data_IF_109393529639
#
_entry.id   IF_109393529639
#
_cell.length_a   1.000
_cell.length_b   1.000
_cell.length_c   1.000
_cell.angle_alpha   90.00
_cell.angle_beta   90.00
_cell.angle_gamma   90.00
#
_symmetry.space_group_name_H-M   'P 1'
#
loop_
_entity.id
_entity.type
_entity.pdbx_description
1 polymer ?
#
# COMPACT_ATOMS: atom_id res chain seq x y z
N UNK A 1 -13.80 1.98 25.96
CA UNK A 1 -13.72 1.36 25.33
C UNK A 1 -12.55 0.49 24.55
N UNK A 2 -11.89 -0.35 24.52
CA UNK A 2 -11.08 -0.99 24.02
C UNK A 2 -11.57 -2.05 22.85
N UNK A 3 -13.17 -1.90 22.49
CA UNK A 3 -13.73 -3.21 21.83
C UNK A 3 -13.55 -3.71 20.55
N UNK A 4 -13.35 -1.96 20.07
CA UNK A 4 -13.39 -1.97 18.66
C UNK A 4 -11.82 -2.41 17.44
N UNK A 5 -11.19 -2.30 18.18
CA UNK A 5 -9.43 -2.14 17.72
C UNK A 5 -9.35 -3.88 17.23
N UNK A 6 -9.48 -4.74 17.81
CA UNK A 6 -9.21 -6.02 17.80
C UNK A 6 -10.04 -6.69 16.75
N UNK A 7 -11.33 -6.42 16.68
CA UNK A 7 -11.80 -6.78 15.60
C UNK A 7 -11.54 -6.68 14.07
N UNK A 8 -10.86 -5.21 13.56
CA UNK A 8 -10.04 -4.86 12.67
C UNK A 8 -9.10 -5.89 12.33
N UNK A 9 -7.76 -5.89 13.08
CA UNK A 9 -6.39 -6.60 13.02
C UNK A 9 -6.97 -8.64 12.85
N UNK A 10 -7.86 -9.02 13.33
CA UNK A 10 -8.50 -10.39 12.71
C UNK A 10 -8.90 -10.40 11.29
N UNK A 11 -9.39 -9.70 11.31
CA UNK A 11 -10.12 -9.18 9.40
C UNK A 11 -9.19 -9.12 8.64
N UNK A 12 -7.74 -8.56 9.49
CA UNK A 12 -6.67 -8.43 7.90
C UNK A 12 -5.88 -9.74 8.21
N UNK A 13 -5.92 -10.47 9.03
CA UNK A 13 -5.25 -11.86 9.38
C UNK A 13 -6.02 -13.17 8.68
N UNK A 14 -6.65 -12.76 8.55
CA UNK A 14 -7.80 -13.99 7.26
C UNK A 14 -7.75 -13.83 6.65
N UNK A 15 -7.10 -12.56 5.37
CA UNK A 15 -7.10 -12.27 4.11
C UNK A 15 -5.97 -13.20 4.00
N UNK A 16 -5.20 -13.70 4.43
CA UNK A 16 -3.73 -13.68 4.40
C UNK A 16 -3.91 -15.42 3.76
N UNK A 17 -4.10 -16.07 4.92
CA UNK A 17 -4.10 -17.02 4.89
C UNK A 17 -5.07 -18.09 4.17
N UNK A 18 -5.91 -17.55 3.38
CA UNK A 18 -6.64 -18.39 2.31
C UNK A 18 -6.08 -17.71 1.23
N UNK A 19 -5.71 -18.79 0.39
CA UNK A 19 -5.38 -18.36 -1.75
C UNK A 19 -6.20 -17.51 -2.28
N UNK A 20 -5.34 -16.46 -3.17
CA UNK A 20 -5.80 -15.46 -4.19
C UNK A 20 -6.80 -15.55 -4.19
N UNK A 21 -8.03 -14.92 -3.16
CA UNK A 21 -9.02 -14.08 -3.48
C UNK A 21 -8.43 -12.51 -4.13
N UNK A 22 -8.45 -12.66 -5.46
CA UNK A 22 -8.73 -11.23 -5.83
C UNK A 22 -9.96 -10.60 -5.38
N UNK A 23 -10.11 -9.81 -4.54
CA UNK A 23 -11.02 -9.11 -3.78
C UNK A 23 -10.47 -7.56 -4.39
N UNK A 24 -11.81 -7.34 -4.88
CA UNK A 24 -11.32 -6.23 -5.94
C UNK A 24 -11.36 -4.81 -4.71
N UNK A 25 -9.46 -4.25 -4.66
CA UNK A 25 -9.23 -3.62 -4.03
C UNK A 25 -10.14 -2.02 -3.62
N UNK A 26 -11.27 -2.27 -4.62
CA UNK A 26 -11.79 -0.74 -4.14
C UNK A 26 -13.03 -1.01 -3.21
N UNK A 27 -13.37 -2.02 -2.56
CA UNK A 27 -14.82 -2.02 -1.77
C UNK A 27 -14.07 -2.02 -0.32
N UNK A 28 -12.48 -2.17 0.26
CA UNK A 28 -12.25 -1.98 1.75
C UNK A 28 -12.64 -0.85 1.78
N UNK A 29 -12.65 0.25 1.27
CA UNK A 29 -12.17 2.03 1.56
C UNK A 29 -13.08 2.86 1.87
N UNK A 30 -14.29 2.64 1.52
CA UNK A 30 -15.63 3.42 1.21
C UNK A 30 -15.40 3.45 3.04
N UNK A 31 -14.86 3.81 4.14
CA UNK A 31 -15.03 3.65 5.17
C UNK A 31 -15.18 5.19 5.87
N UNK A 32 -16.50 5.47 6.08
CA UNK A 32 -17.06 6.71 6.85
C UNK A 32 -15.52 7.60 7.00
N UNK A 33 -15.17 8.69 5.86
CA UNK A 33 -13.91 9.79 6.65
C UNK A 33 -13.29 8.98 7.75
N UNK A 34 -12.81 7.66 7.69
CA UNK A 34 -11.18 7.47 8.47
C UNK A 34 -9.97 7.85 8.20
N UNK A 35 -9.31 8.64 8.37
CA UNK A 35 -8.08 9.03 7.95
C UNK A 35 -6.98 8.68 8.78
N UNK A 36 -6.40 7.92 7.85
CA UNK A 36 -5.32 6.60 8.49
C UNK A 36 -3.68 7.39 7.90
N UNK A 37 -3.66 8.68 7.53
CA UNK A 37 -2.51 9.58 7.09
C UNK A 37 -1.49 8.55 6.46
N UNK A 38 -0.14 8.61 6.56
CA UNK A 38 0.80 7.94 5.58
C UNK A 38 0.12 6.20 5.47
N UNK A 39 -0.92 6.11 6.10
CA UNK A 39 -1.47 5.00 6.59
C UNK A 39 -2.59 4.39 5.30
N UNK A 40 -2.93 5.50 4.39
CA UNK A 40 -4.45 5.57 3.87
C UNK A 40 -3.68 4.35 2.40
N UNK A 41 -4.80 3.56 2.09
CA UNK A 41 -4.19 3.09 1.56
C UNK A 41 -4.58 3.61 -0.40
N UNK A 42 -3.74 3.41 -1.17
CA UNK A 42 -3.63 4.17 -2.52
C UNK A 42 -5.15 3.44 -3.26
N UNK A 43 -5.53 4.55 -3.89
CA UNK A 43 -7.11 4.29 -4.88
C UNK A 43 -6.35 5.25 -6.32
N UNK A 44 -6.08 4.16 -6.79
CA UNK A 44 -6.54 5.06 -8.51
C UNK A 44 -7.71 5.74 -8.37
N UNK A 45 -7.41 7.16 -8.73
CA UNK A 45 -8.47 7.64 -9.15
C UNK A 45 -9.29 7.27 -10.58
N UNK A 46 -10.74 7.49 -10.27
CA UNK A 46 -11.96 7.01 -11.26
C UNK A 46 -12.04 8.01 -12.53
N UNK A 47 -12.13 6.63 -13.62
CA UNK A 47 -12.77 7.20 -14.69
C UNK A 47 -13.08 8.84 -14.86
N UNK A 48 -14.36 8.67 -13.97
CA UNK A 48 -14.79 10.14 -13.81
C UNK A 48 -14.10 11.21 -13.38
N UNK A 49 -13.46 11.07 -12.63
CA UNK A 49 -12.22 11.80 -11.66
C UNK A 49 -10.90 12.01 -13.05
N UNK A 50 -10.67 11.31 -13.36
CA UNK A 50 -9.54 11.43 -14.76
C UNK A 50 -10.38 12.45 -15.62
N UNK A 51 -11.37 11.94 -16.55
CA UNK A 51 -12.67 12.72 -17.44
C UNK A 51 -12.31 14.05 -16.82
N UNK A 52 -12.66 14.65 -15.77
CA UNK A 52 -12.73 16.18 -15.45
C UNK A 52 -11.52 16.66 -15.27
N UNK A 53 -10.37 16.52 -15.59
CA UNK A 53 -9.27 16.80 -15.55
C UNK A 53 -9.12 18.16 -16.58
N UNK A 54 -8.90 19.72 -16.53
CA UNK A 54 -8.76 20.39 -17.24
C UNK A 54 -7.39 20.14 -18.26
N UNK A 55 -7.93 20.49 -19.60
CA UNK A 55 -7.50 20.31 -20.79
C UNK A 55 -6.57 21.81 -20.67
N UNK A 56 -5.22 21.73 -21.79
CA UNK A 56 -4.33 23.02 -21.89
C UNK A 56 -5.71 23.76 -22.15
N UNK A 57 -5.35 25.11 -22.14
CA UNK A 57 -5.62 26.29 -22.90
C UNK A 57 -5.27 26.18 -24.53
N UNK A 58 -6.35 26.63 -24.69
CA UNK A 58 -6.40 26.89 -26.40
C UNK A 58 -5.06 27.90 -27.00
N UNK A 59 -4.35 27.38 -27.57
CA UNK A 59 -2.77 27.86 -27.77
C UNK A 59 -1.57 27.35 -26.79
N UNK A 60 -1.95 26.80 -26.01
CA UNK A 60 -0.99 26.48 -25.23
C UNK A 60 -0.59 24.42 -25.56
N UNK A 61 0.51 24.09 -25.46
CA UNK A 61 0.67 22.71 -25.58
C UNK A 61 1.59 22.24 -24.12
N UNK A 62 1.52 21.26 -23.83
CA UNK A 62 2.54 20.48 -22.74
C UNK A 62 4.30 20.84 -23.10
N UNK A 63 4.57 21.18 -22.67
CA UNK A 63 6.36 20.79 -22.95
C UNK A 63 7.18 20.03 -21.87
N UNK A 64 6.79 20.22 -20.28
CA UNK A 64 7.22 19.79 -19.81
C UNK A 64 6.96 18.79 -18.96
N UNK A 65 6.98 17.87 -18.37
CA UNK A 65 6.19 17.02 -17.13
C UNK A 65 7.09 16.62 -16.00
N UNK A 66 6.97 16.85 -15.12
CA UNK A 66 7.56 16.50 -13.15
C UNK A 66 6.63 15.58 -12.90
N UNK A 67 6.86 14.56 -12.49
CA UNK A 67 6.59 13.77 -11.52
C UNK A 67 7.07 13.26 -10.14
N UNK A 68 7.00 13.92 -8.97
CA UNK A 68 7.12 12.95 -7.82
C UNK A 68 6.35 12.34 -6.73
N UNK A 69 6.30 11.07 -6.86
CA UNK A 69 5.87 10.12 -5.78
C UNK A 69 6.68 9.24 -4.66
N UNK A 70 5.74 8.93 -3.52
CA UNK A 70 6.41 8.20 -2.39
C UNK A 70 6.11 6.61 -3.06
N UNK A 71 6.92 5.89 -2.66
CA UNK A 71 7.07 4.41 -3.20
C UNK A 71 5.12 3.77 -2.84
N UNK A 72 5.27 3.27 -3.33
CA UNK A 72 4.19 2.11 -3.10
C UNK A 72 4.20 1.68 -2.07
N UNK A 73 2.92 0.79 -2.02
CA UNK A 73 2.72 -0.01 -0.72
C UNK A 73 4.09 -0.89 -0.46
N UNK A 74 4.39 -1.15 1.24
CA UNK A 74 5.47 -2.00 1.32
C UNK A 74 5.33 -2.49 2.90
N UNK A 75 6.20 -3.62 2.77
CA UNK A 75 6.17 -4.04 3.74
C UNK A 75 6.10 -3.52 5.50
N UNK A 76 6.07 -3.62 6.85
CA UNK A 76 6.82 -3.00 7.92
C UNK A 76 8.30 -2.91 7.46
N UNK A 77 8.12 -1.86 8.38
CA UNK A 77 9.71 -1.48 7.71
C UNK A 77 10.95 -1.79 8.73
N UNK A 78 10.38 -2.62 10.05
CA UNK A 78 11.68 -3.17 10.53
C UNK A 78 11.00 -4.31 11.44
N UNK A 79 11.76 -5.50 12.05
CA UNK A 79 11.45 -6.86 12.40
C UNK A 79 11.11 -6.46 13.73
N UNK A 80 11.22 -4.86 14.68
CA UNK A 80 11.40 -4.63 15.53
C UNK A 80 9.41 -4.56 16.30
N UNK A 81 9.23 -3.94 15.06
CA UNK A 81 7.53 -3.87 15.47
C UNK A 81 6.63 -5.40 15.67
N UNK A 82 7.40 -6.94 14.89
CA UNK A 82 6.75 -7.81 14.84
C UNK A 82 7.33 -8.75 16.99
N UNK A 83 8.80 -8.06 16.86
CA UNK A 83 9.24 -8.39 17.64
C UNK A 83 8.65 -8.07 19.39
N UNK A 84 8.12 -6.49 19.21
CA UNK A 84 7.58 -6.05 20.48
C UNK A 84 6.10 -6.66 20.39
N UNK A 85 4.97 -7.04 18.93
CA UNK A 85 3.98 -7.61 19.41
C UNK A 85 4.54 -8.70 20.16
N UNK A 86 4.88 -9.46 19.51
CA UNK A 86 5.59 -11.32 20.50
C UNK A 86 6.34 -11.14 21.67
N UNK A 87 6.39 -10.18 22.16
CA UNK A 87 7.00 -9.63 23.77
C UNK A 87 5.64 -9.52 24.61
N UNK A 88 4.53 -8.49 23.86
CA UNK A 88 3.79 -8.45 24.15
C UNK A 88 2.62 -9.28 24.40
N UNK A 89 2.54 -10.42 23.75
CA UNK A 89 1.87 -11.74 23.62
C UNK A 89 2.86 -12.15 24.72
N UNK A 90 4.05 -12.76 24.90
CA UNK A 90 4.65 -13.25 26.21
C UNK A 90 4.33 -12.95 27.61
N UNK A 91 4.02 -11.72 27.55
CA UNK A 91 4.08 -10.63 28.87
C UNK A 91 2.44 -11.26 29.20
N UNK A 92 1.49 -11.14 28.46
CA UNK A 92 0.04 -11.22 28.18
C UNK A 92 -0.03 -12.72 28.48
N UNK A 93 0.28 -13.52 27.97
CA UNK A 93 0.41 -14.85 28.54
C UNK A 93 1.19 -15.22 30.15
N UNK A 94 2.19 -14.45 30.20
CA UNK A 94 2.79 -14.63 31.60
C UNK A 94 2.08 -14.40 32.82
N UNK A 95 1.20 -13.43 32.49
CA UNK A 95 -0.25 -13.04 33.29
C UNK A 95 -1.27 -13.21 33.26
N UNK A 96 -1.48 -14.28 32.62
CA UNK A 96 -3.04 -14.93 32.57
C UNK A 96 -3.84 -13.33 31.65
N UNK A 97 -3.33 -12.62 30.82
CA UNK A 97 -3.65 -11.22 30.49
C UNK A 97 -5.22 -11.64 29.32
N UNK A 98 -5.24 -13.23 28.71
CA UNK A 98 -5.75 -13.25 27.60
C UNK A 98 -7.09 -13.95 28.26
N UNK A 99 -8.57 -13.25 27.28
CA UNK A 99 -9.40 -13.47 28.05
C UNK A 99 -10.15 -15.10 27.75
N UNK A 100 -9.79 -16.03 27.43
CA UNK A 100 -9.48 -17.09 26.90
C UNK A 100 -8.43 -18.17 26.21
N UNK A 101 -8.25 -19.14 26.67
CA UNK A 101 -7.35 -19.97 25.48
C UNK A 101 -7.74 -20.07 24.08
N UNK A 102 -9.05 -20.49 23.70
CA UNK A 102 -9.31 -20.05 22.18
C UNK A 102 -8.93 -18.88 21.69
N UNK A 103 -9.19 -17.92 22.08
CA UNK A 103 -8.51 -16.34 21.92
C UNK A 103 -7.20 -16.39 22.07
N UNK A 104 -6.32 -16.44 23.18
CA UNK A 104 -4.84 -16.92 23.21
C UNK A 104 -4.32 -17.86 21.94
N UNK A 105 -4.80 -18.49 21.59
CA UNK A 105 -4.37 -20.11 20.37
C UNK A 105 -4.54 -18.83 18.75
N UNK A 106 -6.17 -18.64 19.17
CA UNK A 106 -6.32 -17.50 17.70
C UNK A 106 -5.07 -16.26 17.43
N UNK A 107 -4.77 -15.63 18.45
CA UNK A 107 -4.03 -14.40 18.58
C UNK A 107 -2.98 -14.89 18.40
N UNK A 108 -1.68 -16.42 18.68
CA UNK A 108 -0.83 -16.38 18.69
C UNK A 108 -0.53 -17.18 17.12
N UNK A 109 -1.51 -18.01 16.19
CA UNK A 109 -1.51 -18.29 15.30
C UNK A 109 -1.61 -17.25 14.52
N UNK A 110 -2.35 -16.13 14.30
CA UNK A 110 -2.41 -15.37 13.70
C UNK A 110 -1.00 -14.08 13.97
N UNK A 111 -0.37 -13.65 14.66
CA UNK A 111 1.04 -13.09 15.26
C UNK A 111 1.62 -14.18 14.34
N UNK A 112 1.95 -15.34 14.45
CA UNK A 112 2.74 -16.25 13.23
C UNK A 112 2.70 -16.26 11.95
N UNK A 113 1.27 -16.23 11.63
CA UNK A 113 1.19 -15.78 10.11
C UNK A 113 2.16 -14.72 9.86
N UNK A 114 1.18 -13.93 10.21
CA UNK A 114 1.63 -12.13 9.77
C UNK A 114 3.33 -11.32 10.07
N UNK A 115 3.50 -12.13 11.09
CA UNK A 115 5.28 -12.53 11.52
C UNK A 115 6.08 -12.98 9.71
N UNK A 116 5.44 -14.28 9.64
CA UNK A 116 6.15 -15.12 8.55
C UNK A 116 5.77 -14.23 7.17
N UNK A 117 4.76 -13.87 6.77
CA UNK A 117 4.45 -13.03 5.52
C UNK A 117 5.48 -11.32 5.57
N UNK A 118 5.77 -11.13 6.93
CA UNK A 118 6.72 -9.97 7.19
C UNK A 118 8.28 -10.11 6.95
N UNK A 119 8.41 -11.49 6.95
CA UNK A 119 9.76 -11.96 6.88
C UNK A 119 9.54 -12.20 5.07
N UNK A 120 8.84 -13.30 4.50
CA UNK A 120 8.82 -13.60 3.10
C UNK A 120 8.89 -12.33 1.84
N UNK A 121 8.11 -10.89 2.40
CA UNK A 121 8.44 -9.90 1.80
C UNK A 121 9.35 -9.12 2.15
N UNK A 122 10.33 -9.79 3.23
CA UNK A 122 10.98 -8.50 3.25
C UNK A 122 10.59 -6.75 3.72
N UNK A 123 12.08 -6.94 5.65
CA UNK A 123 11.40 -5.25 6.01
C UNK A 123 11.73 -4.28 5.15
N UNK A 124 10.69 -2.92 4.93
CA UNK A 124 10.95 -2.41 4.31
C UNK A 124 10.97 -2.43 2.20
N UNK A 125 11.05 -3.66 2.43
CA UNK A 125 10.50 -4.01 0.83
C UNK A 125 9.28 -3.47 0.02
N UNK A 126 9.36 -3.37 -1.31
CA UNK A 126 8.43 -3.14 -1.68
C UNK A 126 7.61 -4.21 -1.90
N UNK A 127 6.03 -4.31 -1.87
CA UNK A 127 5.43 -5.09 -2.41
C UNK A 127 4.58 -5.32 -3.64
N UNK A 128 4.55 -6.40 -4.24
CA UNK A 128 3.59 -6.35 -5.82
C UNK A 128 2.37 -5.44 -5.56
N UNK A 129 1.75 -5.39 -4.93
CA UNK A 129 0.88 -4.03 -5.02
C UNK A 129 1.22 -2.90 -5.04
N UNK A 130 2.32 -2.65 -4.52
CA UNK A 130 2.87 -1.41 -4.78
C UNK A 130 3.43 -1.09 -5.92
N UNK A 131 4.20 -2.10 -6.48
CA UNK A 131 4.70 -2.04 -7.63
C UNK A 131 3.57 -2.14 -8.89
N UNK A 132 2.75 -2.72 -8.80
CA UNK A 132 1.30 -2.26 -9.78
C UNK A 132 0.85 -1.34 -9.44
N UNK A 133 0.70 -0.15 -7.67
CA UNK A 133 0.13 0.86 -7.95
C UNK A 133 0.93 2.02 -8.50
N UNK A 134 2.71 1.57 -9.01
CA UNK A 134 3.39 2.63 -9.42
C UNK A 134 3.38 2.72 -11.04
N UNK A 135 2.86 1.08 -11.43
CA UNK A 135 3.00 1.40 -12.89
C UNK A 135 1.61 2.06 -13.52
N UNK A 136 0.31 1.65 -12.49
CA UNK A 136 -0.57 2.37 -13.27
C UNK A 136 -0.38 3.69 -12.77
N UNK A 137 0.14 4.53 -12.07
CA UNK A 137 0.43 5.98 -12.24
C UNK A 137 1.39 6.14 -13.43
N UNK A 138 2.54 5.21 -13.57
CA UNK A 138 3.28 5.43 -14.70
C UNK A 138 2.41 5.22 -16.19
N UNK A 139 1.29 4.45 -16.36
CA UNK A 139 0.45 4.59 -17.36
C UNK A 139 -0.36 5.83 -17.36
N UNK A 140 -1.06 6.45 -16.27
CA UNK A 140 -2.21 7.54 -16.12
C UNK A 140 -1.03 8.53 -16.80
N UNK A 141 0.09 8.72 -16.18
CA UNK A 141 0.97 9.80 -16.28
C UNK A 141 1.55 9.99 -18.11
N UNK A 142 1.41 8.61 -18.54
CA UNK A 142 1.54 8.57 -20.18
C UNK A 142 0.49 8.98 -20.49
N UNK A 143 -0.62 8.70 -20.66
CA UNK A 143 -2.03 9.17 -21.10
C UNK A 143 -2.30 9.88 -20.99
N UNK A 144 -2.05 10.82 -20.12
CA UNK A 144 -2.25 12.42 -19.88
C UNK A 144 -1.10 12.96 -20.48
N UNK A 145 -0.10 12.87 -20.56
CA UNK A 145 0.80 13.44 -21.32
C UNK A 145 1.29 12.94 -22.75
N UNK A 146 0.62 12.19 -23.52
CA UNK A 146 0.97 11.44 -24.80
C UNK A 146 1.51 12.03 -25.71
N UNK A 147 0.98 13.17 -26.12
CA UNK A 147 1.38 14.21 -27.19
C UNK A 147 3.06 14.53 -26.63
N UNK A 148 3.01 14.60 -25.40
CA UNK A 148 4.53 15.34 -24.92
C UNK A 148 5.44 14.03 -25.41
N UNK A 149 5.19 12.85 -24.54
CA UNK A 149 5.74 11.77 -24.33
C UNK A 149 6.13 11.25 -26.19
N UNK A 150 5.13 11.08 -27.10
CA UNK A 150 5.44 10.93 -28.56
C UNK A 150 6.35 12.08 -29.04
N UNK A 151 6.09 13.37 -29.19
CA UNK A 151 6.82 14.24 -29.23
C UNK A 151 9.06 13.96 -29.12
N UNK A 152 8.49 13.90 -27.53
CA UNK A 152 9.94 13.27 -26.98
C UNK A 152 10.95 12.34 -28.10
N UNK A 153 9.83 11.29 -28.12
CA UNK A 153 10.94 9.92 -28.52
C UNK A 153 10.75 9.95 -29.85
N UNK A 154 10.27 10.92 -30.55
CA UNK A 154 10.93 11.48 -31.91
C UNK A 154 11.77 12.20 -32.26
N UNK A 155 11.97 12.79 -31.22
CA UNK A 155 13.00 13.72 -31.31
C UNK A 155 14.29 13.52 -30.30
N UNK A 156 14.30 12.67 -29.91
CA UNK A 156 15.37 12.02 -29.12
C UNK A 156 15.32 12.32 -27.89
N UNK A 157 14.54 12.96 -27.41
CA UNK A 157 13.86 12.96 -25.71
C UNK A 157 14.72 12.30 -25.37
N UNK A 158 14.48 12.91 -23.63
CA UNK A 158 15.11 11.44 -22.87
C UNK A 158 14.06 11.79 -21.55
N UNK A 159 13.68 10.72 -20.86
CA UNK A 159 13.35 10.63 -19.02
C UNK A 159 14.14 10.50 -18.19
N UNK A 160 14.10 11.65 -16.93
CA UNK A 160 15.51 11.28 -16.15
C UNK A 160 14.52 11.03 -14.97
N UNK A 161 14.52 9.64 -14.56
CA UNK A 161 14.61 9.02 -13.23
C UNK A 161 15.67 9.49 -12.02
N UNK A 162 15.20 9.58 -10.98
CA UNK A 162 15.67 10.10 -9.48
C UNK A 162 14.70 8.83 -9.09
N UNK A 163 16.19 7.95 -7.78
CA UNK A 163 15.51 7.15 -7.15
C UNK A 163 16.11 7.69 -5.27
N UNK A 164 15.34 7.52 -4.57
CA UNK A 164 16.06 7.87 -3.49
C UNK A 164 17.74 6.94 -3.05
N UNK A 165 17.23 5.75 -3.72
CA UNK A 165 18.29 4.54 -4.06
C UNK A 165 17.82 3.47 -3.04
N UNK A 166 16.80 3.71 -1.82
CA UNK A 166 16.22 2.44 -1.41
C UNK A 166 15.52 1.31 -2.04
N UNK A 167 15.64 0.00 -1.76
CA UNK A 167 14.78 -1.08 -2.07
C UNK A 167 13.36 -1.12 -2.15
N UNK A 168 12.51 0.01 -1.66
CA UNK A 168 11.25 0.77 -1.84
C UNK A 168 11.09 1.81 -2.90
N UNK A 169 12.00 2.33 -3.67
CA UNK A 169 11.46 3.26 -4.64
C UNK A 169 12.54 2.79 -5.89
#
# INVERSE_FOLDING_TARGET
GLKGSIAGVVAAATLLAGGILTVPHAMALEADGQYYSSKQPYVAPSEATTASYSQAPEGYETVYTESMARHGSRGLSSYKYDALLMKMAEAAEADNGFKSDAIKSEFMKNLKAITAANVENGYGMLTGQGADQHQGIGARAYERNKTLFDNAAKDGGKIAYQSSGEARA
#
